data_IF_327968498057
#
_entry.id   IF_327968498057
#
_cell.length_a   1.000
_cell.length_b   1.000
_cell.length_c   1.000
_cell.angle_alpha   90.00
_cell.angle_beta   90.00
_cell.angle_gamma   90.00
#
_symmetry.space_group_name_H-M   'P 1'
#
loop_
_entity.id
_entity.type
_entity.pdbx_description
1 polymer ?
#
# COMPACT_ATOMS: atom_id res chain seq x y z
N UNK A 1 -7.26 -6.39 30.43
CA UNK A 1 -7.43 -5.68 31.34
C UNK A 1 -8.83 -5.19 31.87
N UNK A 2 -8.71 -5.81 33.19
CA UNK A 2 -9.77 -5.81 33.93
C UNK A 2 -10.71 -4.25 34.14
N UNK A 3 -11.56 -3.92 34.26
CA UNK A 3 -12.26 -2.71 34.97
C UNK A 3 -13.66 -3.05 35.65
N UNK A 4 -13.85 -2.72 36.91
CA UNK A 4 -14.79 -2.99 37.70
C UNK A 4 -15.56 -4.44 37.86
N UNK A 5 -14.44 -5.28 37.51
CA UNK A 5 -14.80 -7.06 37.21
C UNK A 5 -15.40 -7.53 35.57
N UNK A 6 -15.22 -6.49 34.97
CA UNK A 6 -15.36 -6.57 33.31
C UNK A 6 -14.32 -6.69 32.42
N UNK A 7 -14.07 -7.57 31.66
CA UNK A 7 -13.04 -7.38 30.92
C UNK A 7 -13.11 -6.51 29.37
N UNK A 8 -11.94 -5.50 29.46
CA UNK A 8 -12.37 -4.46 28.23
C UNK A 8 -11.42 -5.12 27.14
N UNK A 9 -12.10 -5.17 25.95
CA UNK A 9 -11.10 -5.23 24.66
C UNK A 9 -11.53 -3.51 23.98
N UNK A 10 -10.04 -3.73 23.70
CA UNK A 10 -9.97 -2.12 23.39
C UNK A 10 -8.72 -2.50 21.90
N UNK A 11 -9.59 -1.92 20.85
CA UNK A 11 -8.74 -2.09 19.53
C UNK A 11 -8.12 -0.35 19.02
N UNK A 12 -7.35 -0.19 19.22
CA UNK A 12 -6.25 1.41 18.50
C UNK A 12 -6.83 1.31 16.92
N UNK A 13 -7.23 0.57 16.08
CA UNK A 13 -7.58 0.71 15.10
C UNK A 13 -9.22 1.05 15.18
N UNK A 14 -9.77 0.54 16.18
CA UNK A 14 -11.29 1.34 16.38
C UNK A 14 -11.47 2.30 17.32
N UNK A 15 -10.69 2.44 17.64
CA UNK A 15 -11.01 3.76 18.75
C UNK A 15 -9.91 5.32 17.83
N UNK A 16 -8.85 5.02 17.29
CA UNK A 16 -8.53 5.78 16.82
C UNK A 16 -8.88 6.15 14.97
N UNK A 17 -10.02 5.47 14.61
CA UNK A 17 -10.48 6.07 13.56
C UNK A 17 -9.83 4.69 12.10
N UNK A 18 -9.11 4.32 12.38
CA UNK A 18 -8.14 3.59 11.56
C UNK A 18 -8.36 1.54 11.43
N UNK A 19 -9.86 1.94 11.22
CA UNK A 19 -10.46 0.46 11.59
C UNK A 19 -10.93 0.57 9.66
N UNK A 20 -10.43 -0.75 9.17
CA UNK A 20 -10.74 -1.29 7.91
C UNK A 20 -12.24 -0.75 7.55
N UNK A 21 -13.26 -0.24 7.91
CA UNK A 21 -14.16 0.51 7.72
C UNK A 21 -14.07 1.48 7.11
N UNK A 22 -13.25 2.66 7.57
CA UNK A 22 -13.24 3.88 7.50
C UNK A 22 -11.70 4.57 6.77
N UNK A 23 -10.52 3.44 6.31
CA UNK A 23 -10.02 3.46 5.33
C UNK A 23 -9.99 3.31 4.01
N UNK A 24 -10.20 5.33 3.65
CA UNK A 24 -10.19 5.61 2.32
C UNK A 24 -8.92 5.67 1.66
N UNK A 25 -8.87 4.92 0.39
CA UNK A 25 -7.82 4.68 -0.18
C UNK A 25 -7.81 6.06 -1.07
N UNK A 26 -6.86 6.89 -0.84
CA UNK A 26 -6.22 7.76 -1.77
C UNK A 26 -5.73 7.38 -2.97
N UNK A 27 -6.51 8.04 -4.38
CA UNK A 27 -6.06 7.49 -5.70
C UNK A 27 -5.38 9.11 -6.38
N UNK A 28 -3.88 8.56 -6.71
CA UNK A 28 -3.45 9.89 -7.30
C UNK A 28 -3.70 9.53 -8.54
N UNK A 29 -4.00 10.16 -9.51
CA UNK A 29 -3.70 9.83 -10.87
C UNK A 29 -2.55 10.04 -11.72
N UNK A 30 -1.77 10.50 -10.68
CA UNK A 30 -0.26 11.13 -11.25
C UNK A 30 0.68 10.04 -10.80
N UNK A 31 0.63 9.12 -10.51
CA UNK A 31 1.89 8.42 -9.95
C UNK A 31 2.86 7.57 -10.41
N UNK A 32 2.86 7.79 -11.64
CA UNK A 32 3.84 7.73 -12.45
C UNK A 32 4.49 8.93 -13.40
N UNK A 33 5.32 9.52 -12.89
CA UNK A 33 6.49 10.31 -13.49
C UNK A 33 7.26 9.65 -13.92
N UNK A 34 7.74 9.68 -15.18
CA UNK A 34 8.82 9.33 -16.04
C UNK A 34 10.22 10.28 -15.47
N UNK A 35 11.43 9.65 -15.37
CA UNK A 35 12.74 10.78 -14.45
C UNK A 35 13.16 10.83 -15.92
N UNK A 36 13.32 10.64 -17.03
CA UNK A 36 13.88 11.14 -18.08
C UNK A 36 13.27 12.48 -19.40
N UNK A 37 11.62 12.38 -19.19
CA UNK A 37 11.07 13.28 -19.95
C UNK A 37 10.49 14.09 -19.26
N UNK A 38 9.94 13.92 -17.79
CA UNK A 38 9.23 14.54 -16.63
C UNK A 38 7.62 14.13 -16.83
N UNK A 39 6.71 13.53 -18.23
CA UNK A 39 5.88 13.41 -18.42
C UNK A 39 5.46 12.43 -17.50
N UNK A 40 4.20 12.37 -17.13
CA UNK A 40 3.34 11.19 -16.61
C UNK A 40 2.78 10.22 -17.00
N UNK A 41 2.04 8.87 -16.76
CA UNK A 41 2.02 7.78 -17.18
C UNK A 41 2.84 6.53 -17.43
N UNK A 42 4.21 6.96 -17.37
CA UNK A 42 4.97 6.07 -17.77
C UNK A 42 6.56 5.88 -16.89
N UNK A 43 7.12 5.27 -17.08
CA UNK A 43 8.32 4.74 -16.03
C UNK A 43 9.52 5.10 -16.94
N UNK A 44 10.48 5.67 -16.92
CA UNK A 44 11.81 6.04 -17.51
C UNK A 44 12.57 4.23 -18.69
N UNK A 45 11.62 3.21 -17.94
CA UNK A 45 11.84 2.07 -18.89
C UNK A 45 11.57 2.15 -19.80
N UNK A 46 10.34 2.43 -20.27
CA UNK A 46 9.40 2.46 -20.94
C UNK A 46 9.46 3.68 -21.96
N UNK A 47 9.99 4.78 -21.22
CA UNK A 47 10.36 6.09 -22.25
C UNK A 47 10.51 5.82 -23.33
N UNK A 48 9.92 6.99 -24.49
CA UNK A 48 10.80 6.67 -25.64
C UNK A 48 11.87 7.63 -26.16
N UNK A 49 12.24 8.37 -24.90
CA UNK A 49 13.07 9.29 -25.23
C UNK A 49 14.87 8.72 -24.27
N UNK A 50 14.19 7.09 -24.04
CA UNK A 50 15.31 6.55 -22.93
C UNK A 50 16.83 6.58 -23.98
N UNK A 51 17.71 7.27 -23.71
CA UNK A 51 18.80 7.15 -24.16
C UNK A 51 20.00 6.13 -23.67
N UNK A 52 19.15 5.60 -22.39
CA UNK A 52 19.88 4.16 -22.03
C UNK A 52 19.86 3.00 -22.65
N UNK A 53 18.29 3.11 -23.45
CA UNK A 53 18.36 1.51 -23.92
C UNK A 53 17.50 0.80 -23.12
N UNK A 54 16.73 -0.08 -23.70
CA UNK A 54 15.81 -0.92 -22.72
C UNK A 54 16.93 -1.85 -21.52
N UNK A 55 16.52 -1.51 -20.60
CA UNK A 55 17.07 -1.62 -19.18
C UNK A 55 15.93 -3.47 -18.89
N UNK A 56 16.12 -4.43 -18.51
CA UNK A 56 16.12 -5.47 -17.84
C UNK A 56 15.40 -4.49 -16.17
N UNK A 57 14.09 -4.92 -16.40
CA UNK A 57 13.29 -4.29 -14.71
C UNK A 57 13.75 -5.73 -13.61
N UNK A 58 14.05 -4.41 -12.58
CA UNK A 58 14.21 -6.05 -11.64
C UNK A 58 12.61 -6.68 -11.21
N UNK A 59 13.45 -7.53 -10.85
CA UNK A 59 12.21 -8.72 -10.09
C UNK A 59 12.04 -8.82 -8.95
N UNK A 60 10.39 -8.44 -9.44
CA UNK A 60 9.81 -8.18 -7.98
C UNK A 60 9.72 -9.31 -6.71
N UNK A 61 10.24 -9.24 -6.12
CA UNK A 61 9.74 -10.42 -4.75
C UNK A 61 8.96 -10.53 -4.64
N UNK A 62 8.12 -11.66 -4.80
CA UNK A 62 6.89 -12.04 -4.11
C UNK A 62 7.02 -12.20 -2.43
N UNK A 63 5.90 -10.97 -2.13
CA UNK A 63 5.94 -10.58 -0.43
C UNK A 63 4.58 -11.71 0.11
N UNK A 64 5.19 -12.39 1.13
CA UNK A 64 3.98 -14.01 1.76
C UNK A 64 3.24 -12.66 2.13
N UNK A 65 1.94 -13.61 1.54
CA UNK A 65 0.54 -12.81 2.06
C UNK A 65 0.87 -13.81 3.68
N UNK A 66 0.63 -12.76 4.53
CA UNK A 66 -0.02 -13.61 5.79
C UNK A 66 -0.92 -13.83 6.04
N UNK A 67 -1.15 -15.33 6.54
CA UNK A 67 -2.65 -16.09 6.92
C UNK A 67 -3.57 -15.01 7.73
N UNK A 68 -4.99 -14.82 7.14
CA UNK A 68 -5.56 -14.08 8.07
C UNK A 68 -6.77 -14.77 9.18
N UNK A 69 -6.32 -14.17 10.19
CA UNK A 69 -6.51 -15.09 11.37
C UNK A 69 -8.04 -14.80 11.48
N UNK A 70 -9.01 -15.99 11.98
CA UNK A 70 -10.19 -16.32 11.84
C UNK A 70 -10.80 -15.18 12.91
N UNK A 71 -11.88 -14.89 12.42
CA UNK A 71 -12.85 -14.10 12.87
C UNK A 71 -13.30 -14.97 14.37
N UNK A 72 -12.81 -14.08 15.81
CA UNK A 72 -12.92 -14.62 16.93
C UNK A 72 -14.62 -14.10 17.04
N UNK A 73 -15.85 -14.82 17.39
CA UNK A 73 -17.11 -14.65 17.56
C UNK A 73 -17.16 -13.68 19.11
#
# INVERSE_FOLDING_TARGET
MQLLGRTLSASIAKDNGRAPEFIRRREYPCKIRCYECGEYGHLSFTCSRNVLGDRMQPVQKKKRKKPSNPIRE
#
